data_IF_700625204086
#
_entry.id   IF_700625204086
#
_cell.length_a   1.000
_cell.length_b   1.000
_cell.length_c   1.000
_cell.angle_alpha   90.00
_cell.angle_beta   90.00
_cell.angle_gamma   90.00
#
_symmetry.space_group_name_H-M   'P 1'
#
loop_
_entity.id
_entity.type
_entity.pdbx_description
1 polymer ?
#
# COMPACT_ATOMS: atom_id res chain seq x y z
N UNK A 1 -10.73 1.58 -5.97
CA UNK A 1 -11.29 1.91 -4.67
C UNK A 1 -12.87 0.40 -4.92
N UNK A 2 -12.51 -0.56 -4.73
CA UNK A 2 -13.88 -1.28 -4.56
C UNK A 2 -14.47 -2.03 -3.59
N UNK A 3 -14.38 -1.28 -2.06
CA UNK A 3 -15.01 -1.24 -0.93
C UNK A 3 -15.83 -0.33 -1.09
N UNK A 4 -16.75 -0.82 0.01
CA UNK A 4 -17.79 0.88 0.45
C UNK A 4 -17.11 1.72 1.31
N UNK A 5 -17.84 2.95 1.19
CA UNK A 5 -17.16 4.43 1.77
C UNK A 5 -16.99 4.07 3.32
N UNK A 6 -15.77 4.02 3.34
CA UNK A 6 -15.34 3.98 4.70
C UNK A 6 -15.23 5.70 5.51
N UNK A 7 -15.51 6.40 4.80
CA UNK A 7 -15.02 7.69 5.38
C UNK A 7 -16.88 8.01 6.30
N UNK A 8 -17.94 7.39 5.82
CA UNK A 8 -19.52 7.40 5.78
C UNK A 8 -19.72 8.82 5.05
N UNK A 9 -20.00 9.02 3.71
CA UNK A 9 -19.82 10.62 3.41
C UNK A 9 -21.38 10.27 3.43
N UNK A 10 -22.10 11.43 3.64
CA UNK A 10 -23.45 11.90 3.27
C UNK A 10 -23.96 11.42 1.43
N UNK A 11 -25.01 10.30 1.65
CA UNK A 11 -25.20 9.42 0.32
C UNK A 11 -26.34 10.52 -0.19
N UNK A 12 -26.81 11.54 0.48
CA UNK A 12 -28.27 12.70 -0.01
C UNK A 12 -29.46 11.90 -0.11
N UNK A 13 -29.63 10.92 0.90
CA UNK A 13 -30.72 10.57 1.45
C UNK A 13 -30.69 10.62 2.81
N UNK A 14 -30.61 11.26 3.45
CA UNK A 14 -30.53 11.61 4.83
C UNK A 14 -29.51 10.80 5.89
N UNK A 15 -28.40 9.93 5.21
CA UNK A 15 -28.13 8.50 5.52
C UNK A 15 -26.47 9.12 4.57
N UNK A 16 -25.16 7.45 5.26
CA UNK A 16 -24.37 7.34 4.75
C UNK A 16 -24.31 6.23 4.01
N UNK A 17 -23.64 5.76 2.82
CA UNK A 17 -23.38 4.49 2.23
C UNK A 17 -21.97 3.67 3.05
N UNK A 18 -21.81 4.54 3.95
CA UNK A 18 -21.00 3.28 5.28
C UNK A 18 -21.54 2.41 5.63
N UNK A 19 -20.76 1.16 5.24
CA UNK A 19 -21.50 -0.49 5.54
C UNK A 19 -20.71 -0.84 7.02
N UNK A 20 -21.26 -0.78 7.96
CA UNK A 20 -21.13 -1.14 9.36
C UNK A 20 -20.43 -2.22 9.58
N UNK A 21 -21.60 -3.07 9.26
CA UNK A 21 -21.85 -4.65 9.12
C UNK A 21 -20.37 -5.19 8.55
N UNK A 22 -20.54 -4.61 7.07
CA UNK A 22 -19.06 -4.91 6.47
C UNK A 22 -17.36 -4.34 7.28
N UNK A 23 -17.74 -3.32 7.16
CA UNK A 23 -16.54 -2.92 8.19
C UNK A 23 -16.29 -3.94 9.24
N UNK A 24 -16.87 -4.13 10.19
CA UNK A 24 -17.07 -5.22 11.50
C UNK A 24 -16.27 -6.54 10.64
N UNK A 25 -17.12 -7.45 9.71
CA UNK A 25 -16.75 -8.43 8.77
C UNK A 25 -15.26 -8.34 8.80
N UNK A 26 -14.60 -7.49 8.06
CA UNK A 26 -13.65 -6.87 7.40
C UNK A 26 -12.52 -7.00 8.33
N UNK A 27 -13.01 -6.01 9.53
CA UNK A 27 -11.98 -6.50 10.88
C UNK A 27 -11.96 -7.44 11.42
N UNK A 28 -12.87 -8.41 11.39
CA UNK A 28 -12.62 -9.73 12.50
C UNK A 28 -12.25 -10.83 11.51
N UNK A 29 -12.22 -10.68 10.18
CA UNK A 29 -11.62 -11.45 9.03
C UNK A 29 -9.92 -11.24 9.35
N UNK A 30 -9.72 -9.80 8.80
CA UNK A 30 -7.95 -9.57 9.80
C UNK A 30 -7.41 -9.82 11.02
N UNK A 31 -8.60 -9.72 12.02
CA UNK A 31 -8.27 -10.38 13.01
C UNK A 31 -8.12 -12.21 13.35
N UNK A 32 -8.72 -12.86 12.69
CA UNK A 32 -8.68 -14.07 12.01
C UNK A 32 -7.50 -14.53 11.53
N UNK A 33 -7.03 -13.89 10.26
CA UNK A 33 -5.76 -13.70 9.53
C UNK A 33 -4.39 -13.86 10.42
N UNK A 34 -4.41 -12.97 11.01
CA UNK A 34 -3.36 -12.32 12.24
C UNK A 34 -3.30 -13.49 13.41
N UNK A 35 -4.31 -14.15 13.78
CA UNK A 35 -4.16 -14.72 14.73
C UNK A 35 -3.65 -16.69 14.03
N UNK A 36 -4.34 -16.82 12.94
CA UNK A 36 -3.72 -17.62 11.77
C UNK A 36 -2.50 -17.92 11.51
N UNK A 37 -2.13 -16.46 11.40
CA UNK A 37 -0.79 -16.62 10.94
C UNK A 37 0.26 -16.72 12.13
N UNK A 38 0.14 -15.74 13.55
CA UNK A 38 0.38 -16.16 14.94
C UNK A 38 0.97 -17.75 15.38
N UNK A 39 -0.26 -18.53 14.87
CA UNK A 39 -0.45 -19.93 15.25
C UNK A 39 0.68 -20.90 14.18
N UNK A 40 0.52 -19.79 13.16
CA UNK A 40 1.41 -20.41 12.15
C UNK A 40 2.98 -20.40 12.06
N UNK A 41 3.16 -19.48 12.63
CA UNK A 41 4.75 -19.16 13.08
C UNK A 41 6.21 -19.92 13.04
N UNK A 42 6.91 -19.97 12.06
CA UNK A 42 8.42 -20.96 11.95
C UNK A 42 8.93 -20.01 11.61
N UNK A 43 10.69 -20.50 12.01
CA UNK A 43 11.62 -19.68 12.22
C UNK A 43 12.00 -19.58 10.52
N UNK A 44 12.68 -18.28 10.16
CA UNK A 44 12.74 -17.59 8.69
C UNK A 44 14.04 -16.72 9.23
N UNK A 45 14.48 -16.92 8.10
CA UNK A 45 15.30 -15.44 7.36
C UNK A 45 14.36 -14.18 6.41
N UNK A 46 14.99 -13.37 6.63
CA UNK A 46 14.90 -12.52 5.73
C UNK A 46 15.78 -11.92 4.78
N UNK A 47 15.30 -11.96 3.15
CA UNK A 47 16.01 -11.42 2.15
C UNK A 47 15.37 -9.66 2.16
N UNK A 48 16.00 -8.80 2.15
CA UNK A 48 15.39 -7.83 1.80
C UNK A 48 15.86 -6.76 1.04
N UNK A 49 15.39 -6.47 -0.33
CA UNK A 49 16.27 -4.92 -1.03
C UNK A 49 15.20 -3.99 -1.69
N UNK A 50 16.20 -3.17 -2.59
CA UNK A 50 15.67 -2.36 -3.03
C UNK A 50 16.27 -2.05 -4.25
N UNK A 51 15.29 -1.88 -5.24
CA UNK A 51 15.98 -1.93 -6.57
C UNK A 51 14.47 -0.57 -7.53
N UNK A 52 15.80 -0.13 -8.70
CA UNK A 52 14.61 0.66 -9.64
C UNK A 52 13.94 -0.85 -9.99
N UNK A 53 11.93 -0.56 -10.13
CA UNK A 53 11.47 -1.56 -11.20
C UNK A 53 11.68 -1.14 -12.42
N UNK A 54 12.30 -1.82 -13.32
CA UNK A 54 11.88 -1.55 -14.90
C UNK A 54 10.49 -1.85 -15.81
N UNK A 55 10.78 -1.09 -16.76
CA UNK A 55 9.55 -1.35 -17.81
C UNK A 55 8.43 -0.21 -17.83
N UNK A 56 7.44 -0.84 -18.33
CA UNK A 56 6.08 0.63 -18.43
C UNK A 56 5.31 0.20 -17.42
N UNK A 57 5.69 -0.01 -16.01
CA UNK A 57 4.57 0.15 -14.65
C UNK A 57 3.93 1.27 -14.36
N UNK A 58 4.64 2.27 -13.94
CA UNK A 58 3.98 3.24 -13.13
C UNK A 58 4.21 4.35 -13.98
N UNK A 59 3.43 6.09 -14.22
CA UNK A 59 3.95 7.27 -13.90
C UNK A 59 3.12 8.22 -12.83
N UNK A 60 3.49 9.48 -13.42
CA UNK A 60 2.42 10.59 -12.63
C UNK A 60 1.69 10.91 -13.62
N UNK A 61 0.27 10.81 -13.77
CA UNK A 61 -0.74 11.71 -14.51
C UNK A 61 0.02 13.14 -15.27
N UNK A 62 -0.15 14.21 -13.81
CA UNK A 62 0.37 15.12 -14.17
C UNK A 62 1.59 15.48 -14.59
N UNK A 63 2.63 15.01 -13.85
CA UNK A 63 4.25 15.16 -14.46
C UNK A 63 4.60 13.53 -14.11
N UNK A 64 4.83 13.17 -15.75
CA UNK A 64 5.41 12.00 -16.32
C UNK A 64 6.59 11.13 -15.26
N UNK A 65 7.30 11.87 -15.35
CA UNK A 65 8.94 11.89 -14.53
C UNK A 65 8.98 12.08 -12.64
N UNK A 66 7.77 12.19 -12.30
CA UNK A 66 7.62 12.77 -11.05
C UNK A 66 7.10 11.37 -10.21
N UNK A 67 7.57 10.45 -9.79
CA UNK A 67 7.31 9.15 -9.01
C UNK A 67 8.64 8.69 -8.67
N UNK A 68 8.53 7.90 -7.39
CA UNK A 68 9.40 6.62 -7.02
C UNK A 68 9.32 5.85 -7.78
N UNK A 69 10.55 5.25 -8.84
CA UNK A 69 10.39 4.01 -9.05
C UNK A 69 11.10 2.71 -8.89
N UNK A 70 11.64 3.16 -7.16
CA UNK A 70 11.92 2.31 -6.14
C UNK A 70 10.97 1.29 -5.84
N UNK A 71 11.48 0.16 -6.21
CA UNK A 71 10.59 -1.34 -5.51
C UNK A 71 11.06 -1.65 -4.17
N UNK A 72 10.62 -1.54 -2.92
CA UNK A 72 11.27 -2.55 -1.68
C UNK A 72 10.66 -3.62 -2.19
N UNK A 73 11.36 -4.81 -1.25
CA UNK A 73 10.77 -5.97 -1.07
C UNK A 73 11.66 -7.03 0.03
N UNK A 74 10.81 -7.28 0.98
CA UNK A 74 10.97 -8.21 1.55
C UNK A 74 10.63 -9.41 1.62
N UNK A 75 11.48 -10.90 1.62
CA UNK A 75 11.01 -11.91 1.51
C UNK A 75 11.53 -12.76 2.47
N UNK A 76 10.63 -13.52 3.58
CA UNK A 76 10.41 -14.48 4.27
C UNK A 76 11.23 -16.01 3.54
N UNK A 77 12.06 -16.30 4.01
CA UNK A 77 12.61 -17.57 3.66
C UNK A 77 12.38 -18.19 4.86
N UNK A 78 12.10 -20.01 4.36
CA UNK A 78 12.12 -20.96 5.04
C UNK A 78 13.81 -21.74 5.73
N UNK A 79 13.62 -22.58 6.27
CA UNK A 79 14.85 -23.78 6.65
C UNK A 79 14.73 -24.36 5.47
N UNK A 80 14.54 -24.66 4.80
CA UNK A 80 14.59 -25.29 3.26
C UNK A 80 14.98 -24.11 2.53
N UNK A 81 14.96 -23.25 2.63
CA UNK A 81 15.92 -22.43 1.43
C UNK A 81 14.21 -21.59 0.65
N UNK A 82 13.29 -21.95 0.66
CA UNK A 82 12.34 -21.80 0.00
C UNK A 82 11.63 -20.56 0.45
N UNK A 83 11.33 -19.51 -0.05
CA UNK A 83 10.54 -18.51 -0.08
C UNK A 83 9.03 -19.07 0.37
N UNK A 84 8.29 -18.14 1.22
CA UNK A 84 6.90 -18.58 1.43
C UNK A 84 6.04 -16.89 1.97
N UNK A 85 7.17 -16.10 1.82
CA UNK A 85 6.11 -14.99 1.58
C UNK A 85 7.08 -13.72 0.90
N UNK A 86 6.33 -13.18 -0.15
CA UNK A 86 7.09 -11.65 -0.45
C UNK A 86 5.91 -10.66 -0.12
N UNK A 87 6.85 -9.60 0.58
CA UNK A 87 5.97 -8.72 0.59
C UNK A 87 6.95 -7.62 -0.42
N UNK A 88 5.75 -6.98 -1.40
CA UNK A 88 6.23 -5.86 -2.54
C UNK A 88 5.89 -4.33 -2.08
N UNK A 89 6.73 -2.92 -1.89
CA UNK A 89 6.34 -2.11 -1.73
C UNK A 89 6.65 -1.37 -2.80
N UNK A 90 5.50 -0.84 -3.61
CA UNK A 90 5.73 0.60 -4.80
C UNK A 90 4.53 0.93 -4.86
N UNK A 91 5.18 2.23 -5.17
CA UNK A 91 4.11 3.82 -5.01
C UNK A 91 3.49 3.77 -6.57
N UNK A 92 2.03 3.38 -6.42
CA UNK A 92 1.27 3.23 -7.28
C UNK A 92 -0.25 2.90 -7.09
N UNK A 93 -1.24 3.54 -7.85
CA UNK A 93 -2.33 3.04 -7.55
C UNK A 93 -3.28 2.22 -8.55
N UNK A 94 -3.52 1.22 -7.99
CA UNK A 94 -4.46 -0.08 -8.00
C UNK A 94 -5.29 0.22 -9.09
N UNK A 95 -5.58 0.65 -9.95
CA UNK A 95 -6.71 1.08 -11.01
C UNK A 95 -6.78 1.05 -12.23
N UNK A 96 -5.80 -0.03 -12.77
CA UNK A 96 -5.93 0.05 -14.18
C UNK A 96 -7.32 -0.41 -15.02
N UNK A 97 -8.24 -1.06 -14.51
CA UNK A 97 -9.39 -1.58 -15.10
C UNK A 97 -10.54 0.07 -14.87
N UNK A 98 -10.26 1.07 -14.05
CA UNK A 98 -11.19 1.98 -14.18
C UNK A 98 -12.03 2.07 -13.94
N UNK A 99 -13.34 2.81 -13.49
CA UNK A 99 -14.55 2.81 -12.66
C UNK A 99 -15.85 2.74 -13.38
N UNK A 100 -15.52 2.65 -15.14
CA UNK A 100 -16.25 2.66 -15.80
C UNK A 100 -17.04 0.81 -16.23
N UNK A 101 -16.15 -0.39 -15.84
CA UNK A 101 -16.74 -1.45 -15.72
C UNK A 101 -17.37 -2.14 -14.37
N UNK A 102 -17.37 -1.00 -13.47
CA UNK A 102 -18.47 -1.52 -12.11
C UNK A 102 -18.21 -2.47 -11.14
N UNK A 103 -17.12 -2.94 -11.81
CA UNK A 103 -16.82 -4.67 -10.99
C UNK A 103 -16.01 -3.98 -9.62
N UNK A 104 -16.19 -5.49 -8.73
CA UNK A 104 -15.28 -5.61 -7.73
C UNK A 104 -13.86 -6.17 -7.98
N UNK A 105 -12.91 -5.77 -7.85
CA UNK A 105 -11.45 -6.57 -8.34
C UNK A 105 -10.49 -6.10 -7.42
N UNK A 106 -9.18 -7.15 -7.51
CA UNK A 106 -8.26 -6.61 -6.95
C UNK A 106 -7.47 -5.87 -7.63
N UNK A 107 -7.87 -5.52 -8.86
CA UNK A 107 -6.53 -5.00 -9.62
C UNK A 107 -5.51 -5.45 -10.51
N UNK A 108 -4.42 -4.72 -10.47
CA UNK A 108 -3.36 -5.45 -10.99
C UNK A 108 -2.44 -6.40 -9.33
N UNK A 109 -3.00 -5.77 -8.30
CA UNK A 109 -2.45 -6.68 -7.17
C UNK A 109 -2.37 -8.38 -7.51
N UNK A 110 -4.38 -8.68 -7.65
CA UNK A 110 -4.41 -10.45 -7.76
C UNK A 110 -2.86 -10.75 -8.51
N UNK A 111 -3.40 -10.24 -10.04
CA UNK A 111 -2.32 -10.69 -10.86
C UNK A 111 -0.80 -10.78 -10.36
N UNK A 112 -0.36 -9.64 -9.71
CA UNK A 112 1.48 -9.54 -8.74
C UNK A 112 0.69 -10.79 -7.96
N UNK A 113 0.23 -11.00 -6.87
CA UNK A 113 0.31 -12.25 -6.25
C UNK A 113 0.47 -13.74 -6.90
N UNK A 114 -0.81 -14.09 -7.54
CA UNK A 114 -0.56 -15.22 -8.74
C UNK A 114 0.61 -14.73 -9.37
N UNK A 115 1.41 -14.52 -10.24
CA UNK A 115 2.62 -14.60 -10.46
C UNK A 115 3.78 -14.86 -9.35
N UNK A 116 3.89 -13.85 -8.26
CA UNK A 116 4.50 -13.78 -7.11
C UNK A 116 4.62 -15.79 -6.45
N UNK A 117 3.22 -16.33 -6.60
CA UNK A 117 3.27 -17.19 -6.11
C UNK A 117 3.55 -18.64 -7.51
N UNK A 118 3.20 -18.16 -8.11
CA UNK A 118 3.51 -18.94 -9.64
C UNK A 118 5.24 -19.36 -9.76
N UNK A 119 5.37 -18.14 -9.46
CA UNK A 119 7.26 -17.75 -9.83
C UNK A 119 8.31 -18.38 -8.35
N UNK A 120 7.38 -19.47 -7.31
CA UNK A 120 8.26 -19.81 -5.99
C UNK A 120 8.24 -18.91 -5.17
N UNK A 121 7.68 -17.27 -5.26
CA UNK A 121 7.89 -16.34 -4.44
C UNK A 121 6.77 -16.68 -2.83
N UNK A 122 6.18 -17.46 -2.94
CA UNK A 122 5.33 -17.80 -2.04
C UNK A 122 3.99 -16.43 -1.98
N UNK A 123 3.81 -16.71 -0.79
CA UNK A 123 2.46 -15.59 -0.87
C UNK A 123 2.95 -14.41 -0.87
N UNK A 124 2.39 -13.47 -1.91
CA UNK A 124 2.33 -12.30 -2.14
C UNK A 124 1.75 -11.70 -1.42
N UNK A 125 2.67 -10.29 -0.69
CA UNK A 125 1.87 -8.82 -0.09
C UNK A 125 2.02 -7.60 -0.85
N UNK A 126 1.07 -6.34 -0.80
CA UNK A 126 1.36 -5.80 -1.75
C UNK A 126 1.14 -4.37 -0.78
N UNK A 127 1.91 -3.65 -0.50
CA UNK A 127 1.89 -2.27 0.20
C UNK A 127 2.24 -1.11 -0.55
N UNK A 128 1.21 -0.15 -0.67
CA UNK A 128 1.37 1.19 -1.58
C UNK A 128 2.56 1.92 -0.83
N UNK A 129 3.09 2.55 -1.86
CA UNK A 129 3.93 4.04 -1.64
C UNK A 129 3.59 5.28 -1.35
N UNK A 130 4.50 5.98 -1.63
CA UNK A 130 3.68 7.55 -1.92
C UNK A 130 3.26 7.84 -3.15
N UNK A 131 2.18 7.47 -3.29
CA UNK A 131 1.09 7.64 -4.23
C UNK A 131 0.33 8.85 -4.84
N UNK A 132 0.82 9.94 -4.00
CA UNK A 132 -0.40 10.72 -4.14
C UNK A 132 0.34 11.31 -5.47
N UNK A 133 -0.45 12.30 -6.48
CA UNK A 133 -0.55 13.37 -7.03
C UNK A 133 -0.70 12.56 -8.48
N UNK A 134 -1.77 11.19 -8.25
CA UNK A 134 -2.26 10.38 -9.26
C UNK A 134 -0.98 9.68 -9.71
N UNK A 135 0.08 8.90 -9.09
CA UNK A 135 0.89 8.08 -9.72
C UNK A 135 0.24 6.86 -9.76
N UNK A 136 -0.20 6.35 -10.89
CA UNK A 136 -0.99 5.26 -11.29
C UNK A 136 -0.25 4.12 -12.59
N UNK A 137 -1.05 3.48 -13.05
CA UNK A 137 -0.33 2.57 -13.45
C UNK A 137 -0.20 3.17 -15.45
N UNK A 138 1.15 2.56 -15.44
CA UNK A 138 1.45 3.11 -17.44
C UNK A 138 0.48 2.37 -18.12
N UNK A 139 -0.59 2.26 -18.31
CA UNK A 139 -1.31 1.76 -19.37
C UNK A 139 -1.71 2.21 -21.00
N UNK A 140 -0.78 3.49 -20.80
CA UNK A 140 -1.17 4.19 -22.19
C UNK A 140 -0.76 3.63 -23.26
N UNK A 141 -1.56 3.46 -23.97
CA UNK A 141 -1.70 3.07 -25.57
C UNK A 141 -0.76 4.18 -26.42
N UNK A 142 -0.53 3.92 -28.00
CA UNK A 142 0.23 4.61 -28.78
C UNK A 142 -0.43 5.70 -28.96
N UNK A 143 -1.55 5.96 -28.87
CA UNK A 143 -2.41 7.05 -28.97
C UNK A 143 -2.51 8.04 -27.75
N UNK A 144 -1.70 8.03 -26.49
CA UNK A 144 -1.67 8.27 -25.40
C UNK A 144 -3.12 8.02 -24.61
N UNK A 145 -3.96 7.09 -25.15
CA UNK A 145 -4.75 6.94 -23.87
C UNK A 145 -4.86 5.36 -23.22
N UNK A 146 -5.37 5.56 -22.29
CA UNK A 146 -5.52 4.54 -21.10
C UNK A 146 -6.14 3.39 -21.50
N UNK A 147 -5.64 2.31 -21.71
CA UNK A 147 -6.06 0.63 -22.07
C UNK A 147 -6.49 0.29 -21.05
N UNK A 148 -7.89 0.15 -20.31
CA UNK A 148 -8.45 0.03 -19.41
C UNK A 148 -8.93 -1.83 -19.75
N UNK A 149 -8.10 -2.75 -19.53
CA UNK A 149 -8.41 -3.85 -19.73
C UNK A 149 -7.75 -5.04 -18.83
N UNK A 150 -8.34 -6.11 -18.39
CA UNK A 150 -7.69 -7.14 -18.10
C UNK A 150 -6.28 -7.58 -18.19
N UNK A 151 -6.40 -7.58 -20.15
CA UNK A 151 -4.69 -7.83 -19.98
C UNK A 151 -4.01 -6.77 -19.76
N UNK A 152 -4.24 -5.39 -19.41
CA UNK A 152 -2.84 -4.60 -19.54
C UNK A 152 -3.02 -4.83 -17.78
N UNK A 153 -4.01 -4.89 -16.82
CA UNK A 153 -4.46 -5.03 -15.59
C UNK A 153 -3.19 -6.38 -15.04
N UNK A 154 -3.26 -7.36 -15.97
CA UNK A 154 -2.13 -8.58 -16.15
C UNK A 154 -0.77 -8.17 -16.29
N UNK A 155 -0.56 -7.88 -16.77
CA UNK A 155 0.71 -7.31 -17.57
C UNK A 155 1.89 -6.41 -16.43
N UNK A 156 0.85 -5.16 -16.36
CA UNK A 156 1.11 -4.14 -14.71
C UNK A 156 1.66 -5.37 -13.21
N UNK A 157 1.05 -6.38 -13.00
CA UNK A 157 0.81 -7.18 -11.93
C UNK A 157 1.40 -8.18 -12.42
N UNK A 158 2.00 -8.95 -13.38
CA UNK A 158 2.94 -9.37 -13.55
C UNK A 158 4.28 -9.07 -13.67
N UNK A 159 4.57 -7.68 -14.14
CA UNK A 159 5.66 -6.78 -14.71
C UNK A 159 6.22 -6.76 -12.91
N UNK A 160 5.06 -6.03 -12.52
CA UNK A 160 5.74 -5.94 -11.29
C UNK A 160 6.31 -6.86 -10.45
N UNK A 161 5.54 -7.70 -10.55
CA UNK A 161 6.04 -9.46 -9.66
C UNK A 161 7.35 -9.60 -10.31
N UNK A 162 7.79 -9.25 -11.19
CA UNK A 162 8.94 -10.21 -11.97
C UNK A 162 10.03 -9.57 -11.71
N UNK A 163 10.04 -7.83 -11.66
CA UNK A 163 10.83 -7.17 -11.19
C UNK A 163 11.36 -6.68 -9.48
N UNK A 164 10.06 -7.44 -8.60
CA UNK A 164 9.98 -7.38 -7.93
C UNK A 164 10.86 -8.92 -7.02
N UNK A 165 10.65 -10.12 -7.60
CA UNK A 165 11.49 -10.99 -7.31
C UNK A 165 12.91 -11.14 -7.84
N UNK A 166 13.14 -10.48 -9.13
CA UNK A 166 14.55 -9.64 -9.97
C UNK A 166 15.60 -9.17 -8.56
N UNK A 167 14.88 -8.15 -8.07
CA UNK A 167 15.51 -6.86 -6.97
C UNK A 167 15.90 -8.14 -6.00
N UNK A 168 15.35 -8.95 -5.35
CA UNK A 168 15.40 -9.62 -4.12
C UNK A 168 16.43 -10.55 -4.36
N UNK A 169 16.34 -11.62 -5.38
CA UNK A 169 17.04 -12.53 -5.95
C UNK A 169 18.57 -12.65 -5.42
N UNK A 170 19.30 -11.45 -5.59
CA UNK A 170 20.92 -11.26 -5.07
C UNK A 170 20.95 -10.97 -3.95
N UNK A 171 19.81 -10.75 -2.90
CA UNK A 171 20.08 -10.33 -1.42
C UNK A 171 20.57 -11.25 -0.63
N UNK A 172 21.16 -11.21 0.05
CA UNK A 172 21.80 -11.65 1.65
C UNK A 172 20.94 -11.72 2.23
N UNK A 173 20.40 -12.95 3.23
CA UNK A 173 19.52 -13.55 3.95
C UNK A 173 19.82 -13.15 5.25
N UNK A 174 19.54 -12.31 5.85
CA UNK A 174 19.21 -12.10 7.34
C UNK A 174 19.17 -13.19 8.45
N UNK A 175 19.78 -14.08 8.99
CA UNK A 175 18.90 -15.25 9.86
C UNK A 175 18.32 -14.67 11.29
N UNK A 176 18.80 -13.48 11.55
CA UNK A 176 18.69 -13.46 12.93
C UNK A 176 18.19 -11.57 12.96
N UNK A 177 17.00 -10.94 12.15
CA UNK A 177 16.93 -9.33 12.23
C UNK A 177 16.32 -9.70 13.14
N UNK A 178 16.78 -8.04 13.98
CA UNK A 178 16.30 -7.29 14.89
C UNK A 178 15.11 -6.27 14.81
N UNK A 179 13.56 -6.65 15.62
CA UNK A 179 12.77 -5.89 15.45
C UNK A 179 12.84 -4.66 16.56
N UNK A 180 12.44 -3.66 15.84
CA UNK A 180 12.13 -2.61 16.78
C UNK A 180 10.64 -1.55 16.06
N UNK A 181 9.63 -1.24 16.69
CA UNK A 181 8.27 -0.24 16.79
C UNK A 181 8.09 0.46 17.69
N UNK A 182 8.22 1.34 16.95
CA UNK A 182 7.69 2.73 17.64
C UNK A 182 6.60 3.52 17.13
N UNK A 183 6.32 4.48 17.86
CA UNK A 183 4.51 5.59 17.41
C UNK A 183 4.85 6.47 18.02
N UNK A 184 4.16 7.01 17.03
CA UNK A 184 3.70 9.04 17.40
C UNK A 184 2.35 9.16 17.49
N UNK A 185 1.64 9.52 18.32
CA UNK A 185 0.06 10.03 17.59
C UNK A 185 0.26 11.66 16.94
N UNK A 186 -0.12 12.03 16.26
CA UNK A 186 0.11 12.89 15.59
C UNK A 186 -1.29 13.88 15.54
N UNK A 187 -1.33 15.15 15.75
CA UNK A 187 -2.76 15.75 16.34
C UNK A 187 -2.39 16.89 14.39
N UNK A 188 -3.59 17.08 13.73
CA UNK A 188 -3.06 17.82 12.60
C UNK A 188 -4.51 18.46 12.34
N UNK A 189 -4.41 19.79 11.86
CA UNK A 189 -5.18 20.47 11.74
C UNK A 189 -6.05 20.32 10.67
N UNK A 190 -7.30 20.33 10.87
CA UNK A 190 -8.13 20.77 9.28
C UNK A 190 -8.88 21.93 8.84
N UNK A 191 -8.33 22.72 7.82
CA UNK A 191 -8.67 24.12 7.28
C UNK A 191 -9.67 23.75 6.60
N UNK A 192 -10.17 22.37 5.82
CA UNK A 192 -11.00 22.25 4.97
C UNK A 192 -12.01 22.47 5.96
N UNK A 193 -13.54 23.40 5.50
CA UNK A 193 -14.26 23.39 6.59
C UNK A 193 -15.29 22.07 6.01
N UNK A 194 -14.97 21.79 4.70
CA UNK A 194 -15.58 20.80 3.89
C UNK A 194 -15.43 19.35 4.64
N UNK A 195 -14.34 19.21 4.39
CA UNK A 195 -13.81 18.15 4.81
C UNK A 195 -14.39 17.72 6.59
N UNK A 196 -14.25 19.16 7.47
CA UNK A 196 -13.87 18.96 8.59
C UNK A 196 -16.12 18.37 9.12
N UNK A 197 -16.48 18.78 7.91
CA UNK A 197 -18.13 18.97 8.11
C UNK A 197 -18.61 17.44 7.92
N UNK A 198 -17.86 16.14 6.78
CA UNK A 198 -17.56 14.94 6.80
C UNK A 198 -17.08 13.98 7.77
N UNK A 199 -16.04 14.48 8.64
CA UNK A 199 -15.40 13.37 9.35
C UNK A 199 -16.34 13.50 11.01
N UNK A 200 -16.82 14.99 10.92
CA UNK A 200 -18.09 15.13 11.96
C UNK A 200 -19.31 14.42 11.50
N UNK A 201 -20.03 14.07 10.39
CA UNK A 201 -20.91 13.34 9.84
C UNK A 201 -20.99 12.08 9.94
N UNK A 202 -19.61 11.89 9.97
CA UNK A 202 -19.27 10.05 9.89
C UNK A 202 -19.50 9.41 11.22
N UNK A 203 -20.19 8.26 10.89
CA UNK A 203 -20.61 7.19 12.01
C UNK A 203 -19.48 6.75 12.43
N UNK A 204 -18.26 6.75 11.70
CA UNK A 204 -17.18 6.29 12.54
C UNK A 204 -16.27 7.17 13.83
N UNK A 205 -17.05 8.46 13.92
CA UNK A 205 -16.67 9.30 14.57
C UNK A 205 -15.34 9.88 14.35
N UNK A 206 -14.65 10.30 13.31
CA UNK A 206 -13.19 10.49 13.01
C UNK A 206 -13.02 11.56 13.53
N UNK A 207 -13.64 12.56 13.94
CA UNK A 207 -13.49 14.37 14.56
C UNK A 207 -14.50 14.30 15.32
N UNK A 208 -14.28 14.76 16.52
CA UNK A 208 -14.70 15.77 17.74
C UNK A 208 -15.71 16.61 17.01
N UNK A 209 -16.96 17.02 17.51
CA UNK A 209 -17.84 18.02 16.80
C UNK A 209 -16.93 19.46 17.56
N UNK A 210 -16.35 19.85 18.51
CA UNK A 210 -15.61 21.07 18.68
C UNK A 210 -14.19 20.97 18.48
N UNK A 211 -13.28 20.44 17.93
CA UNK A 211 -12.29 20.34 17.74
C UNK A 211 -12.40 20.61 15.91
N UNK A 212 -11.24 21.24 15.64
CA UNK A 212 -10.74 21.40 14.26
C UNK A 212 -9.82 20.75 13.83
N UNK A 213 -9.47 19.71 14.50
CA UNK A 213 -8.11 18.85 14.25
C UNK A 213 -8.43 17.47 14.01
N UNK A 214 -7.76 16.29 13.82
CA UNK A 214 -7.97 15.14 13.99
C UNK A 214 -6.59 14.59 14.45
N UNK A 215 -6.60 13.63 14.96
CA UNK A 215 -5.59 12.95 15.52
C UNK A 215 -5.70 11.78 15.11
N UNK A 216 -4.06 10.72 14.36
CA UNK A 216 -3.81 10.27 13.83
C UNK A 216 -2.43 9.34 14.30
N UNK A 217 -1.88 8.50 13.48
CA UNK A 217 -0.68 7.38 14.31
C UNK A 217 -0.17 7.32 13.17
N UNK A 218 1.24 7.33 13.06
CA UNK A 218 2.61 7.28 12.45
C UNK A 218 3.50 6.03 13.13
N UNK A 219 4.23 5.32 12.54
CA UNK A 219 4.57 4.14 12.88
C UNK A 219 5.97 4.15 12.41
N UNK A 220 7.08 3.95 13.08
CA UNK A 220 8.29 3.61 12.61
C UNK A 220 8.78 1.73 12.84
N UNK A 221 8.68 0.89 12.12
CA UNK A 221 9.25 -0.35 12.78
C UNK A 221 10.54 -0.36 11.66
N UNK A 222 11.30 -1.10 12.71
CA UNK A 222 12.99 -1.27 11.60
C UNK A 222 12.75 -3.20 12.09
N UNK A 223 12.82 -3.69 10.60
CA UNK A 223 13.18 -5.41 10.94
C UNK A 223 14.31 -5.44 9.50
N UNK A 224 15.53 -5.96 10.77
CA UNK A 224 16.86 -5.62 10.34
C UNK A 224 17.30 -4.76 9.90
N UNK A 225 17.57 -4.51 8.53
CA UNK A 225 18.31 -3.57 7.94
C UNK A 225 16.95 -2.77 7.11
N UNK A 226 15.84 -2.84 7.08
CA UNK A 226 14.80 -2.01 7.08
C UNK A 226 14.15 -1.56 7.97
N UNK A 227 13.95 -0.40 7.67
CA UNK A 227 13.18 0.75 7.82
C UNK A 227 11.82 1.06 7.13
N UNK A 228 10.50 0.72 7.69
CA UNK A 228 9.26 1.06 7.74
C UNK A 228 8.40 2.08 7.96
N UNK A 229 8.35 3.19 7.31
CA UNK A 229 7.83 4.56 8.11
C UNK A 229 6.10 4.33 7.18
N UNK A 230 4.86 4.68 8.09
CA UNK A 230 3.59 4.71 7.63
C UNK A 230 3.54 5.95 7.34
N UNK A 231 2.51 6.14 6.28
CA UNK A 231 2.03 7.44 6.18
C UNK A 231 0.40 7.03 6.32
N UNK A 232 -0.47 8.15 7.22
CA UNK A 232 -1.76 8.27 7.08
C UNK A 232 -2.22 8.70 6.03
N UNK A 233 -2.03 8.41 4.50
CA UNK A 233 -3.00 8.99 3.75
C UNK A 233 -1.97 8.79 2.67
N UNK A 234 -1.83 9.80 1.61
CA UNK A 234 -1.59 9.74 0.14
C UNK A 234 -0.24 10.55 -0.23
N UNK A 235 0.64 10.48 0.17
CA UNK A 235 1.83 11.37 0.06
C UNK A 235 2.32 11.51 -1.00
N UNK A 236 2.32 12.81 -1.71
CA UNK A 236 3.24 13.62 -2.87
C UNK A 236 4.53 12.60 -3.21
N UNK A 237 4.92 12.56 -4.37
CA UNK A 237 6.19 11.92 -4.55
C UNK A 237 7.38 12.73 -4.01
N UNK A 238 7.37 14.50 -3.81
CA UNK A 238 8.34 14.52 -2.80
C UNK A 238 8.40 14.45 -2.07
N UNK A 239 7.12 14.34 -0.89
CA UNK A 239 7.10 14.30 0.06
C UNK A 239 7.84 12.48 0.84
N UNK A 240 7.52 11.20 -0.01
CA UNK A 240 7.75 10.22 0.10
C UNK A 240 9.61 10.72 -0.49
N UNK A 241 10.05 11.10 -1.50
CA UNK A 241 11.68 11.24 -1.76
C UNK A 241 12.39 12.18 -0.16
N UNK A 242 11.50 13.16 0.00
CA UNK A 242 11.99 13.75 1.45
C UNK A 242 12.47 12.46 2.38
N UNK A 243 10.87 11.96 2.56
CA UNK A 243 10.98 10.90 4.25
C UNK A 243 11.62 9.66 3.98
N UNK A 244 12.12 9.26 2.98
CA UNK A 244 13.17 8.28 2.43
C UNK A 244 14.37 9.01 2.80
N UNK A 245 14.84 10.25 2.31
CA UNK A 245 16.28 10.51 2.69
C UNK A 245 16.40 10.88 4.18
N UNK A 246 15.22 11.08 5.13
CA UNK A 246 15.36 11.13 6.50
C UNK A 246 15.63 9.95 7.40
N UNK A 247 15.22 8.42 6.79
CA UNK A 247 15.10 7.32 7.06
C UNK A 247 16.71 6.97 7.42
N UNK A 248 17.37 6.47 8.10
CA UNK A 248 17.96 5.74 8.34
C UNK A 248 18.20 4.14 8.36
N UNK A 249 17.66 3.47 7.54
CA UNK A 249 17.77 2.11 7.19
C UNK A 249 17.96 2.18 5.95
N UNK A 250 19.18 0.72 5.95
CA UNK A 250 19.95 0.49 4.15
C UNK A 250 18.67 0.19 3.46
N UNK A 251 17.65 -0.21 3.76
CA UNK A 251 16.37 -0.27 2.47
C UNK A 251 15.09 0.39 3.41
N UNK A 252 14.44 1.52 2.75
CA UNK A 252 13.67 2.68 2.92
C UNK A 252 12.21 2.28 2.65
N UNK A 253 11.24 1.52 3.40
CA UNK A 253 9.40 1.31 2.69
C UNK A 253 8.70 2.58 3.10
N UNK A 254 8.06 3.24 2.52
CA UNK A 254 6.86 3.93 2.91
C UNK A 254 5.55 2.99 3.02
N UNK A 255 4.62 3.03 3.48
CA UNK A 255 3.33 2.28 3.89
C UNK A 255 2.47 3.47 3.56
N UNK A 256 1.85 3.81 2.36
CA UNK A 256 0.80 4.49 2.58
C UNK A 256 -0.53 4.26 2.54
N UNK A 257 -1.58 5.38 3.03
CA UNK A 257 -2.82 4.88 3.43
C UNK A 257 -2.54 3.52 4.72
N UNK A 258 -1.91 3.88 5.44
CA UNK A 258 -1.38 3.25 6.89
C UNK A 258 -2.26 3.64 8.16
N UNK A 259 -2.74 3.02 8.87
CA UNK A 259 -3.27 3.51 10.33
C UNK A 259 -4.83 4.19 9.75
N UNK A 260 -4.81 5.53 8.75
CA UNK A 260 -5.58 6.16 8.25
C UNK A 260 -5.51 6.02 6.64
N UNK A 261 -6.42 6.65 5.98
CA UNK A 261 -6.58 7.19 4.39
C UNK A 261 -6.85 8.68 4.48
N UNK A 262 -6.34 9.64 5.24
CA UNK A 262 -6.48 11.37 5.30
C UNK A 262 -6.64 11.88 3.64
N UNK A 263 -6.26 11.41 2.39
CA UNK A 263 -6.01 11.68 1.57
C UNK A 263 -4.39 12.33 0.84
N UNK A 264 -4.67 13.51 0.15
CA UNK A 264 -3.51 14.43 -0.08
C UNK A 264 -4.32 15.79 -0.06
#
# INVERSE_FOLDING_TARGET
HSAPDCYGFPNGRGGTDADLEYLNFVCNKAAEAINEAVAGLQPASLRIATGKANGKIAYNYYAPQLYDPRCNVMQAVGRDGKPFATLVNYAIHPEVLGSSQGVLSPDMVGPLYDRIAASGGGTGIFMNGAQGGMVTADVRGPDGKDVQTWDECRRIGHLLADEALRIVRGSVAQKNPKIHCSWRDVTLPVDSPMLLALLKMSPLKLAKPDEKTITTRVNLVNVGDAQILTIPGEALPNIGYYLKRKMKGQHNFLFGLTNDALGY
#
